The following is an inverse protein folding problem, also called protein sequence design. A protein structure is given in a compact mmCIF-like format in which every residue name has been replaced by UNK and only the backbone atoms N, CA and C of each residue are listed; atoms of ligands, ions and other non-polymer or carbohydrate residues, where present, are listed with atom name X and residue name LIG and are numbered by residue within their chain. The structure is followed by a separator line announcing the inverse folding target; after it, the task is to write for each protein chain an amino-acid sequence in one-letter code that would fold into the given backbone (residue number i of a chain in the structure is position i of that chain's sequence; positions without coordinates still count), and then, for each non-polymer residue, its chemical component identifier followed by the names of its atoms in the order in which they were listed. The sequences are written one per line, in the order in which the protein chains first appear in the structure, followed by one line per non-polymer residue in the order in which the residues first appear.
data_IF_645729977685
#
_entry.id   IF_645729977685
#
_cell.length_a   1.000
_cell.length_b   1.000
_cell.length_c   1.000
_cell.angle_alpha   90.00
_cell.angle_beta   90.00
_cell.angle_gamma   90.00
#
_symmetry.space_group_name_H-M   'P 1'
#
loop_
_entity.id
_entity.type
_entity.pdbx_description
1 polymer ?
#
# COMPACT_ATOMS: atom_id res chain seq x y z
N UNK A 1 -13.80 -16.79 -11.08
CA UNK A 1 -13.18 -17.27 -9.75
C UNK A 1 -14.33 -18.08 -9.22
N UNK A 2 -14.08 -19.23 -8.59
CA UNK A 2 -15.19 -19.46 -7.54
C UNK A 2 -14.45 -18.97 -6.54
N UNK A 3 -15.70 -18.47 -5.38
CA UNK A 3 -15.94 -18.05 -4.33
C UNK A 3 -14.86 -18.58 -2.97
N UNK A 4 -14.36 -19.83 -3.48
CA UNK A 4 -13.60 -21.27 -2.51
C UNK A 4 -12.35 -21.45 -3.04
N UNK A 5 -11.80 -20.29 -3.86
CA UNK A 5 -10.49 -20.47 -4.38
C UNK A 5 -9.06 -20.24 -3.51
N UNK A 6 -9.70 -19.32 -3.00
CA UNK A 6 -8.13 -18.89 -2.00
C UNK A 6 -8.80 -18.59 0.02
N UNK A 7 -8.25 -18.33 0.98
CA UNK A 7 -8.25 -17.51 2.01
C UNK A 7 -7.88 -16.19 2.11
N UNK A 8 -8.03 -15.74 3.14
CA UNK A 8 -7.67 -14.45 3.45
C UNK A 8 -7.40 -14.37 5.06
N UNK A 9 -6.21 -14.15 5.46
CA UNK A 9 -5.74 -14.25 7.23
C UNK A 9 -4.95 -12.75 7.42
N UNK A 10 -5.00 -12.92 8.45
CA UNK A 10 -3.64 -12.10 9.24
C UNK A 10 -2.68 -12.46 8.76
N UNK A 11 -1.56 -11.82 8.30
CA UNK A 11 -0.02 -12.47 8.60
C UNK A 11 0.64 -12.36 9.98
N UNK A 12 1.26 -13.28 10.24
CA UNK A 12 2.19 -14.14 11.36
C UNK A 12 3.28 -14.27 11.68
N UNK A 13 4.26 -13.56 12.22
CA UNK A 13 5.71 -13.76 12.01
C UNK A 13 6.20 -15.08 11.25
N UNK A 14 5.50 -16.12 11.49
CA UNK A 14 5.79 -17.34 10.43
C UNK A 14 5.96 -16.90 8.93
N UNK A 15 5.37 -15.74 8.24
CA UNK A 15 4.67 -15.34 7.09
C UNK A 15 5.61 -14.79 6.63
N UNK A 16 6.43 -13.64 7.65
CA UNK A 16 7.13 -12.41 7.20
C UNK A 16 8.21 -12.17 5.57
N UNK A 17 8.91 -13.93 5.68
CA UNK A 17 9.84 -14.08 4.81
C UNK A 17 9.26 -14.57 3.80
N UNK A 18 8.19 -14.72 3.84
CA UNK A 18 7.33 -15.27 2.75
C UNK A 18 6.89 -14.02 1.78
N UNK A 19 6.82 -13.16 2.44
CA UNK A 19 5.51 -12.11 2.19
C UNK A 19 7.04 -11.06 1.85
N UNK A 20 7.66 -10.82 2.09
CA UNK A 20 8.97 -10.31 1.60
C UNK A 20 9.78 -10.90 0.44
N UNK A 21 9.99 -12.18 0.04
CA UNK A 21 9.72 -12.66 -1.20
C UNK A 21 8.83 -12.39 -1.97
N UNK A 22 7.43 -12.69 -1.84
CA UNK A 22 6.47 -11.92 -2.68
C UNK A 22 6.62 -10.89 -3.12
N UNK A 23 6.98 -9.87 -2.32
CA UNK A 23 6.88 -8.31 -2.75
C UNK A 23 8.26 -8.37 -3.94
N UNK A 24 9.00 -9.02 -3.31
CA UNK A 24 10.13 -8.93 -4.05
C UNK A 24 9.80 -8.87 -5.32
N UNK A 25 9.53 -10.60 -5.66
CA UNK A 25 8.96 -10.88 -6.84
C UNK A 25 8.27 -9.96 -7.52
N UNK A 26 6.98 -9.30 -6.95
CA UNK A 26 6.29 -8.70 -7.29
C UNK A 26 6.26 -7.36 -8.28
N UNK A 27 7.58 -6.77 -7.35
CA UNK A 27 8.06 -5.53 -7.87
C UNK A 27 9.19 -5.24 -8.56
N UNK A 28 9.82 -6.32 -9.02
CA UNK A 28 11.14 -6.31 -8.73
C UNK A 28 11.24 -5.54 -10.57
N UNK A 29 11.99 -4.51 -10.83
CA UNK A 29 12.42 -3.62 -11.74
C UNK A 29 10.88 -3.10 -12.24
N UNK A 30 10.11 -3.08 -11.72
CA UNK A 30 8.61 -2.19 -11.68
C UNK A 30 8.71 -1.01 -11.72
N UNK A 31 8.84 -0.17 -10.64
CA UNK A 31 8.87 1.49 -10.22
C UNK A 31 10.60 1.49 -10.79
N UNK A 32 11.88 0.55 -10.40
CA UNK A 32 13.01 1.15 -10.45
C UNK A 32 14.10 -0.06 -10.78
N UNK A 33 15.06 -0.62 -11.08
CA UNK A 33 16.09 -0.99 -11.34
C UNK A 33 16.21 -1.61 -9.53
N UNK A 34 15.26 -3.33 -9.98
CA UNK A 34 15.59 -3.53 -8.36
C UNK A 34 14.28 -3.70 -8.03
N UNK A 35 13.95 -3.41 -6.58
CA UNK A 35 12.96 -2.76 -5.69
C UNK A 35 13.31 -2.44 -4.16
N UNK A 36 12.62 -1.87 -3.63
CA UNK A 36 12.46 -1.39 -1.98
C UNK A 36 10.92 -1.82 -1.13
N UNK A 37 10.31 -2.51 -2.01
CA UNK A 37 9.21 -2.72 -1.09
C UNK A 37 9.60 -3.68 -0.27
N UNK A 38 10.14 -4.96 -0.59
CA UNK A 38 10.46 -5.94 0.49
C UNK A 38 10.77 -5.52 1.89
N UNK A 39 11.92 -4.54 1.33
CA UNK A 39 12.51 -3.81 3.12
C UNK A 39 11.66 -3.06 3.40
N UNK A 40 10.77 -2.40 2.76
CA UNK A 40 9.85 -1.39 3.57
C UNK A 40 9.13 -2.23 4.21
N UNK A 41 8.29 -3.03 3.67
CA UNK A 41 7.75 -4.32 4.37
C UNK A 41 8.32 -4.87 5.80
N UNK A 42 9.96 -4.80 5.83
CA UNK A 42 10.79 -5.44 7.02
C UNK A 42 10.21 -4.65 7.90
N UNK A 43 11.09 -3.11 7.22
CA UNK A 43 11.04 -2.15 8.50
C UNK A 43 9.71 -1.49 8.97
N UNK A 44 8.61 -1.48 8.42
CA UNK A 44 7.13 -1.43 8.43
C UNK A 44 6.73 -2.40 9.97
N UNK A 45 6.70 -3.22 10.24
CA UNK A 45 6.58 -4.32 10.89
C UNK A 45 6.98 -3.80 12.53
N UNK A 46 8.19 -2.79 12.42
CA UNK A 46 8.67 -2.27 13.74
C UNK A 46 8.35 -1.16 14.04
N UNK A 47 7.75 -0.43 13.43
CA UNK A 47 7.08 0.86 13.13
C UNK A 47 6.06 1.45 13.89
N UNK A 48 5.93 2.15 15.09
CA UNK A 48 4.63 2.34 16.11
C UNK A 48 3.25 2.47 14.92
N UNK A 49 3.45 2.93 14.00
CA UNK A 49 2.30 3.15 13.35
C UNK A 49 1.80 2.24 12.60
N UNK A 50 2.59 0.82 12.54
CA UNK A 50 1.91 -0.41 11.91
C UNK A 50 0.56 -1.18 12.45
N UNK A 51 -0.31 -1.52 11.92
CA UNK A 51 -1.49 -1.90 11.80
C UNK A 51 -1.67 -3.48 12.32
N UNK A 52 -1.04 -3.97 12.95
CA UNK A 52 -0.66 -5.28 12.45
C UNK A 52 -2.19 -6.15 12.38
N UNK A 53 -3.24 -5.57 12.76
CA UNK A 53 -4.58 -6.08 12.79
C UNK A 53 -5.07 -5.89 11.61
N UNK A 54 -4.31 -5.37 10.58
CA UNK A 54 -4.50 -4.84 9.26
C UNK A 54 -3.52 -5.42 8.27
N UNK A 55 -2.75 -6.02 9.02
CA UNK A 55 -1.83 -6.72 8.05
C UNK A 55 -2.60 -8.13 7.43
N UNK A 56 -2.09 -8.51 6.05
CA UNK A 56 -3.27 -9.56 5.88
C UNK A 56 -2.51 -9.85 4.18
N UNK A 57 -2.33 -11.71 4.69
CA UNK A 57 -2.22 -12.22 3.54
C UNK A 57 -3.15 -12.77 2.97
N UNK A 58 -3.18 -12.95 1.86
CA UNK A 58 -3.76 -14.53 0.18
C UNK A 58 -3.50 -15.69 0.33
N UNK A 59 -4.02 -16.31 0.58
CA UNK A 59 -3.48 -17.78 0.44
C UNK A 59 -3.86 -18.78 -0.36
N UNK A 60 -3.55 -19.35 -1.49
CA UNK A 60 -4.14 -20.57 -2.90
C UNK A 60 -3.17 -21.70 -2.55
N UNK A 61 -3.99 -22.89 -2.13
CA UNK A 61 -3.02 -23.98 -2.64
C UNK A 61 -1.94 -24.35 -1.72
N UNK A 62 -2.08 -23.54 -0.52
CA UNK A 62 -0.88 -23.75 0.85
C UNK A 62 -0.12 -22.75 0.14
N UNK A 63 0.21 -22.30 -0.92
CA UNK A 63 1.21 -20.47 -0.76
C UNK A 63 0.21 -19.22 -0.88
N UNK A 64 1.15 -18.56 -0.56
CA UNK A 64 1.02 -17.28 -0.26
C UNK A 64 0.83 -16.21 -1.14
N UNK A 65 -0.48 -16.01 -2.28
CA UNK A 65 -0.31 -15.50 -3.61
C UNK A 65 -0.51 -13.91 -3.55
N UNK A 66 -0.71 -13.38 -2.19
CA UNK A 66 -0.76 -12.01 -2.11
C UNK A 66 -0.76 -11.62 -0.50
N UNK A 67 -0.28 -10.17 -0.83
CA UNK A 67 -0.47 -9.37 0.53
C UNK A 67 -0.60 -8.40 1.08
N UNK A 68 -1.16 -7.22 1.67
CA UNK A 68 -1.20 -5.93 2.09
C UNK A 68 -1.33 -5.30 3.46
N UNK A 69 -0.71 -4.41 3.80
CA UNK A 69 -0.33 -3.61 5.52
C UNK A 69 -1.13 -2.63 5.51
N UNK A 70 -1.12 -1.78 6.57
CA UNK A 70 -2.04 -0.39 6.92
C UNK A 70 -1.08 0.29 7.65
N UNK A 71 -0.63 1.11 7.65
CA UNK A 71 -0.19 2.37 8.64
C UNK A 71 -1.21 3.62 8.94
N UNK A 72 -0.88 4.41 10.39
CA UNK A 72 -1.80 4.87 10.38
C UNK A 72 -0.97 6.46 9.74
N UNK A 73 -1.23 7.23 9.33
CA UNK A 73 -1.30 8.49 9.16
C UNK A 73 -2.32 10.10 9.37
N UNK A 74 -1.98 10.71 9.07
CA UNK A 74 -2.68 11.93 9.15
C UNK A 74 -2.69 12.63 8.15
N UNK A 75 -3.89 13.39 8.10
CA UNK A 75 -3.80 14.53 6.96
C UNK A 75 -3.81 15.67 8.56
N UNK A 76 -2.82 16.92 7.61
CA UNK A 76 -2.50 18.07 8.73
C UNK A 76 -3.77 19.34 7.97
N UNK A 77 -4.33 19.58 8.33
CA UNK A 77 -6.05 20.70 7.72
C UNK A 77 -4.90 22.28 8.19
N UNK A 78 -5.88 22.56 7.30
CA UNK A 78 -5.63 24.16 6.74
C UNK A 78 -5.66 24.62 8.27
N UNK A 79 -6.85 24.21 9.06
CA UNK A 79 -7.33 25.16 10.04
C UNK A 79 -6.52 24.41 11.46
N UNK A 80 -4.97 23.93 11.12
CA UNK A 80 -4.14 22.95 12.39
C UNK A 80 -4.69 22.11 12.82
N UNK A 81 -5.76 21.23 12.88
CA UNK A 81 -5.71 19.95 13.07
C UNK A 81 -5.02 19.20 12.26
N UNK A 82 -4.95 17.64 12.81
CA UNK A 82 -4.30 16.66 12.31
C UNK A 82 -5.92 15.58 12.38
N UNK A 83 -5.91 14.93 11.19
CA UNK A 83 -6.94 14.04 11.17
C UNK A 83 -6.75 12.64 10.90
N UNK A 84 -6.56 12.13 12.05
CA UNK A 84 -6.26 10.76 11.94
C UNK A 84 -7.13 9.77 10.69
N UNK A 85 -5.78 9.38 9.78
CA UNK A 85 -6.39 8.56 8.67
C UNK A 85 -5.79 7.36 8.66
N UNK A 86 -6.02 6.17 7.40
CA UNK A 86 -4.73 5.49 7.17
C UNK A 86 -4.09 5.61 5.72
N UNK A 87 -2.56 5.01 5.46
CA UNK A 87 -2.27 4.51 4.24
C UNK A 87 -1.97 2.96 4.14
N UNK A 88 -2.13 2.61 3.00
CA UNK A 88 -2.24 1.17 3.01
C UNK A 88 -0.46 1.01 1.83
N UNK A 89 0.16 -0.27 1.76
CA UNK A 89 0.72 -0.80 0.66
C UNK A 89 2.31 -1.10 2.09
N UNK A 90 2.79 -1.32 0.88
CA UNK A 90 2.90 -1.76 -0.25
C UNK A 90 1.41 -3.29 -0.47
N UNK A 91 0.64 -3.60 -1.26
CA UNK A 91 -0.01 -4.35 -1.97
C UNK A 91 0.40 -4.92 -3.30
N UNK A 92 0.20 -5.96 -3.07
CA UNK A 92 1.08 -7.32 -3.96
C UNK A 92 0.03 -8.17 -4.07
N UNK A 93 -0.06 -9.21 -5.48
CA UNK A 93 -0.11 -10.46 -5.97
C UNK A 93 1.16 -10.87 -6.58
N UNK A 94 1.32 -12.35 -6.33
CA UNK A 94 2.39 -12.90 -6.54
C UNK A 94 2.04 -13.00 -8.15
N UNK A 95 3.02 -12.70 -9.49
CA UNK A 95 3.30 -12.15 -10.78
C UNK A 95 2.16 -13.34 -11.99
N UNK A 96 2.30 -14.57 -11.54
CA UNK A 96 1.66 -15.56 -11.84
C UNK A 96 0.44 -15.66 -11.55
N UNK A 97 -0.52 -14.67 -10.69
CA UNK A 97 -1.81 -14.27 -9.92
C UNK A 97 -2.23 -13.55 -10.49
N UNK A 98 -1.39 -12.14 -11.15
CA UNK A 98 -1.85 -11.34 -11.43
C UNK A 98 -2.72 -11.16 -12.47
N UNK A 99 -3.78 -10.02 -12.45
CA UNK A 99 -5.15 -9.85 -13.33
C UNK A 99 -6.26 -11.17 -13.72
N UNK A 100 -5.95 -11.79 -12.74
CA UNK A 100 -7.51 -12.69 -12.28
C UNK A 100 -7.94 -12.21 -11.26
N UNK A 101 -8.16 -11.10 -10.53
CA UNK A 101 -9.02 -10.29 -9.90
C UNK A 101 -8.61 -10.68 -8.15
N UNK A 102 -7.56 -11.46 -8.10
CA UNK A 102 -7.28 -11.52 -6.65
C UNK A 102 -7.24 -10.53 -5.98
N UNK A 103 -6.22 -9.09 -6.72
CA UNK A 103 -5.95 -7.97 -6.06
C UNK A 103 -7.46 -7.57 -5.82
N UNK A 104 -8.30 -7.05 -6.54
CA UNK A 104 -9.25 -6.61 -6.20
C UNK A 104 -10.10 -6.99 -5.02
N UNK A 105 -10.40 -8.58 -4.59
CA UNK A 105 -11.01 -9.06 -3.90
C UNK A 105 -9.82 -8.98 -2.13
N UNK A 106 -8.41 -8.68 -2.33
CA UNK A 106 -7.68 -8.56 -1.29
C UNK A 106 -8.11 -7.40 -0.97
N UNK A 107 -8.09 -6.40 -1.72
CA UNK A 107 -8.21 -5.01 -1.65
C UNK A 107 -9.78 -4.71 -0.78
N UNK A 108 -10.56 -5.19 -1.58
CA UNK A 108 -11.95 -4.92 -1.13
C UNK A 108 -12.09 -5.80 0.63
N UNK A 109 -11.71 -6.80 0.58
CA UNK A 109 -11.60 -7.25 2.18
C UNK A 109 -11.12 -6.52 3.20
N UNK A 110 -9.02 -5.99 2.48
CA UNK A 110 -9.00 -5.31 3.44
C UNK A 110 -9.47 -3.95 3.98
N UNK A 111 -10.15 -3.04 2.79
CA UNK A 111 -10.75 -2.15 3.19
C UNK A 111 -11.87 -2.21 4.25
N UNK A 112 -12.74 -3.32 3.97
CA UNK A 112 -14.06 -3.61 4.60
C UNK A 112 -13.63 -4.10 6.37
N UNK A 113 -11.87 -4.53 6.50
CA UNK A 113 -11.40 -4.78 7.54
C UNK A 113 -11.23 -3.49 8.31
N UNK A 114 -10.76 -2.83 7.74
CA UNK A 114 -10.20 -0.77 7.76
C UNK A 114 -11.15 -0.71 8.18
N UNK A 115 -12.52 -0.08 7.64
CA UNK A 115 -13.86 0.53 8.16
C UNK A 115 -14.22 -0.42 9.61
N UNK A 116 -14.09 -1.69 9.60
CA UNK A 116 -14.46 -2.31 10.60
C UNK A 116 -13.74 -1.95 12.16
N UNK A 117 -12.42 -1.68 11.42
CA UNK A 117 -11.36 -1.67 12.86
C UNK A 117 -11.52 0.39 13.38
N UNK A 118 -12.37 1.35 12.44
CA UNK A 118 -12.34 2.52 12.58
C UNK A 118 -11.61 3.26 11.82
N UNK A 119 -11.18 2.62 10.57
CA UNK A 119 -10.71 3.88 9.79
C UNK A 119 -11.78 4.32 9.08
N UNK A 120 -11.40 6.35 9.50
CA UNK A 120 -12.42 7.03 8.77
C UNK A 120 -11.63 7.19 7.16
N UNK A 121 -10.91 7.34 6.76
CA UNK A 121 -10.60 7.70 5.52
C UNK A 121 -9.02 6.84 4.96
N UNK A 122 -8.54 6.63 3.81
CA UNK A 122 -7.70 5.83 3.47
C UNK A 122 -6.89 7.39 2.09
N UNK A 123 -5.50 7.66 2.37
CA UNK A 123 -5.08 8.52 1.39
C UNK A 123 -3.66 7.62 1.14
N UNK A 124 -3.38 7.70 -0.58
CA UNK A 124 -1.77 7.05 -0.82
C UNK A 124 -1.76 7.28 -2.30
N UNK A 125 -0.64 6.64 -2.26
CA UNK A 125 -0.30 7.05 -4.16
C UNK A 125 -0.68 5.44 -4.61
N UNK A 126 -1.32 5.16 -6.17
CA UNK A 126 -1.87 4.47 -6.57
C UNK A 126 -2.48 4.78 -7.98
N UNK A 127 -2.28 3.79 -8.62
CA UNK A 127 -3.58 3.85 -10.17
C UNK A 127 -4.43 4.01 -10.02
N UNK A 128 -5.57 5.54 -10.39
CA UNK A 128 -7.00 5.37 -10.54
C UNK A 128 -7.81 4.28 -11.21
N UNK A 129 -7.12 3.57 -12.50
CA UNK A 129 -7.46 2.52 -13.21
C UNK A 129 -7.99 1.40 -12.55
N UNK A 130 -6.84 1.08 -11.33
CA UNK A 130 -7.46 -0.12 -10.81
C UNK A 130 -7.73 -0.06 -9.08
N UNK A 131 -7.65 1.07 -8.33
CA UNK A 131 -8.19 1.43 -7.30
C UNK A 131 -9.52 2.38 -7.34
N UNK A 132 -10.10 2.99 -8.53
CA UNK A 132 -11.04 3.18 -9.40
C UNK A 132 -12.09 2.25 -8.59
N UNK A 133 -11.96 1.20 -9.13
CA UNK A 133 -13.23 0.18 -9.09
C UNK A 133 -13.62 -0.66 -7.81
N UNK A 134 -12.72 -0.07 -6.25
CA UNK A 134 -13.31 -0.26 -5.33
C UNK A 134 -13.74 0.91 -4.73
N UNK A 135 -13.43 2.07 -5.20
CA UNK A 135 -14.13 3.39 -4.63
C UNK A 135 -13.27 4.54 -4.20
N UNK A 136 -12.18 4.48 -4.76
CA UNK A 136 -11.06 5.46 -4.51
C UNK A 136 -11.41 6.39 -6.02
N UNK A 137 -11.27 7.61 -5.10
CA UNK A 137 -11.15 9.10 -6.54
C UNK A 137 -9.90 9.54 -6.45
N UNK A 138 -10.03 11.09 -6.79
CA UNK A 138 -8.34 11.81 -6.54
C UNK A 138 -8.46 12.23 -5.12
N UNK A 139 -7.64 12.39 -4.20
CA UNK A 139 -7.61 13.35 -3.31
C UNK A 139 -7.52 14.47 -3.42
N UNK A 140 -7.76 15.18 -4.90
CA UNK A 140 -7.92 17.12 -4.92
C UNK A 140 -9.25 16.89 -4.97
N UNK A 141 -10.34 15.79 -5.24
CA UNK A 141 -12.15 15.74 -4.80
C UNK A 141 -12.58 15.92 -3.44
N UNK A 142 -11.63 15.73 -2.63
CA UNK A 142 -11.91 15.23 -1.56
C UNK A 142 -11.41 16.76 -0.39
N UNK A 143 -10.65 17.83 -1.53
CA UNK A 143 -10.03 19.09 -0.93
C UNK A 143 -8.71 18.31 -0.03
N UNK A 144 -7.90 17.04 -0.69
CA UNK A 144 -6.86 16.91 0.19
C UNK A 144 -5.54 16.82 -0.84
N UNK A 145 -4.30 17.46 -0.53
CA UNK A 145 -3.00 18.02 -1.19
C UNK A 145 -2.31 16.49 -0.94
N UNK A 146 -1.18 16.86 -1.89
CA UNK A 146 -0.18 16.31 -1.44
C UNK A 146 1.30 16.97 -1.01
N UNK A 147 1.45 16.51 -0.07
CA UNK A 147 2.83 17.95 0.56
C UNK A 147 4.24 17.35 -0.35
N UNK A 148 4.40 18.69 -0.48
CA UNK A 148 5.59 19.00 -1.12
C UNK A 148 5.42 19.12 -2.73
N UNK A 149 4.08 18.85 -3.96
CA UNK A 149 3.86 18.75 -4.50
C UNK A 149 3.61 19.84 -4.99
N UNK A 150 4.14 20.95 -5.80
CA UNK A 150 3.77 22.15 -6.06
C UNK A 150 2.15 22.27 -6.91
N UNK A 151 1.70 23.31 -6.26
CA UNK A 151 0.89 24.45 -7.04
C UNK A 151 0.77 23.76 -8.52
N UNK A 152 -0.90 22.96 -9.17
CA UNK A 152 -0.69 22.95 -10.54
C UNK A 152 -0.09 22.03 -11.34
N UNK A 153 0.53 21.64 -10.31
CA UNK A 153 1.29 19.96 -11.13
C UNK A 153 0.25 18.92 -10.80
N UNK A 154 0.60 17.62 -12.21
CA UNK A 154 -0.07 16.94 -11.57
C UNK A 154 -0.26 15.45 -10.56
N UNK A 155 -1.21 15.74 -9.85
CA UNK A 155 -1.39 14.49 -8.62
C UNK A 155 -2.21 13.58 -9.27
N UNK A 156 -2.38 12.84 -9.87
CA UNK A 156 -3.26 11.84 -10.35
C UNK A 156 -3.13 10.37 -9.60
N UNK A 157 -1.82 10.25 -9.34
CA UNK A 157 -1.12 9.61 -8.62
C UNK A 157 -1.74 9.29 -7.24
N UNK A 158 -2.41 10.40 -6.56
CA UNK A 158 -2.74 10.52 -5.21
C UNK A 158 -3.79 10.38 -4.66
N UNK A 159 -4.37 9.07 -4.59
CA UNK A 159 -6.17 8.81 -4.38
C UNK A 159 -6.52 8.91 -2.66
N UNK A 160 -7.60 8.75 -2.98
CA UNK A 160 -8.41 8.71 -1.37
C UNK A 160 -9.47 8.37 -1.71
N UNK A 161 -9.97 7.78 -0.41
CA UNK A 161 -11.19 6.81 -0.19
C UNK A 161 -12.02 7.39 1.29
N UNK A 162 -12.76 8.07 1.72
CA UNK A 162 -13.55 7.66 2.83
C UNK A 162 -14.33 6.37 3.10
N UNK A 163 -14.05 5.86 4.26
CA UNK A 163 -14.25 4.39 4.08
C UNK A 163 -15.75 5.06 5.72
N UNK A 164 -15.60 5.99 6.37
CA UNK A 164 -17.14 6.45 6.98
C UNK A 164 -17.95 7.75 6.27
N UNK A 165 -18.71 7.40 5.53
CA UNK A 165 -19.22 8.50 4.63
C UNK A 165 -19.19 9.77 5.62
N UNK A 166 -18.94 10.65 4.68
CA UNK A 166 -18.72 12.49 5.30
C UNK A 166 -17.47 12.44 6.34
N UNK A 167 -16.98 11.76 6.36
CA UNK A 167 -15.55 11.85 7.25
C UNK A 167 -14.54 13.12 6.92
N UNK A 168 -14.48 13.31 6.24
CA UNK A 168 -13.64 14.82 5.14
C UNK A 168 -14.49 15.57 5.08
N UNK A 169 -15.87 15.19 5.48
CA UNK A 169 -16.56 16.74 5.33
C UNK A 169 -16.43 17.90 5.74
N UNK A 170 -16.31 19.08 5.14
CA UNK A 170 -15.25 20.53 5.90
C UNK A 170 -13.53 20.25 5.74
N UNK A 171 -13.22 19.55 5.87
CA UNK A 171 -11.37 19.37 5.43
C UNK A 171 -10.75 19.76 4.31
N UNK A 172 -10.28 20.26 4.98
CA UNK A 172 -9.16 20.71 3.91
C UNK A 172 -7.50 20.61 4.24
N UNK A 173 -6.50 20.18 3.48
CA UNK A 173 -5.18 20.14 4.28
C UNK A 173 -4.76 19.13 3.22
N UNK A 174 -2.70 18.87 3.60
CA UNK A 174 -1.94 18.28 3.29
C UNK A 174 -2.28 16.73 3.67
N UNK A 175 -1.56 15.87 3.25
CA UNK A 175 -1.30 14.58 3.18
C UNK A 175 0.30 14.47 3.17
N UNK A 176 0.79 13.77 3.77
CA UNK A 176 2.40 13.59 3.55
C UNK A 176 2.70 12.10 3.84
N UNK A 177 3.11 11.36 2.72
CA UNK A 177 3.78 9.96 3.14
C UNK A 177 4.33 9.84 4.50
N UNK A 178 3.72 8.80 5.50
CA UNK A 178 4.49 8.63 6.45
C UNK A 178 5.94 7.72 6.34
N UNK A 179 6.78 8.67 7.29
CA UNK A 179 8.42 8.49 7.32
C UNK A 179 9.22 7.02 6.81
N UNK A 180 8.34 6.23 7.55
CA UNK A 180 8.21 4.27 7.60
C UNK A 180 8.36 4.55 6.19
N UNK A 181 7.92 4.83 5.26
CA UNK A 181 8.14 4.76 3.81
C UNK A 181 9.52 4.80 3.22
N UNK A 182 10.31 5.49 3.59
CA UNK A 182 11.62 6.17 3.09
C UNK A 182 12.37 5.09 3.81
N UNK A 183 13.47 4.62 3.37
CA UNK A 183 14.14 3.72 3.41
C UNK A 183 15.62 3.89 3.07
N UNK A 184 16.54 3.67 3.68
CA UNK A 184 18.07 4.02 3.17
C UNK A 184 18.36 2.90 2.07
N UNK A 185 18.83 3.08 0.65
CA UNK A 185 18.86 2.19 -0.18
C UNK A 185 20.15 1.46 0.05
N UNK A 186 21.11 1.30 0.81
CA UNK A 186 22.06 1.09 1.16
C UNK A 186 21.92 -0.40 2.16
N UNK A 187 20.92 -0.04 2.98
CA UNK A 187 20.26 -0.73 3.90
C UNK A 187 19.82 -2.26 3.30
N UNK A 188 18.61 -1.29 2.16
CA UNK A 188 17.53 -2.06 1.81
C UNK A 188 18.60 -3.27 0.62
N UNK A 189 19.78 -2.58 0.10
CA UNK A 189 20.58 -3.27 -0.88
C UNK A 189 21.45 -4.61 -0.37
N UNK A 190 21.39 -4.21 1.69
CA UNK A 190 22.46 -5.41 2.03
C UNK A 190 21.17 -6.24 2.89
N UNK A 191 20.01 -6.01 2.85
CA UNK A 191 18.90 -6.70 3.02
C UNK A 191 18.60 -7.78 2.09
N UNK A 192 18.78 -7.16 1.28
CA UNK A 192 18.13 -7.90 -0.53
C UNK A 192 19.39 -9.40 -0.92
N UNK A 193 20.50 -8.93 -0.46
CA UNK A 193 21.88 -9.65 -0.43
C UNK A 193 21.05 -11.27 0.15
N UNK A 194 20.20 -11.17 1.10
CA UNK A 194 19.71 -12.15 1.64
C UNK A 194 18.45 -13.49 0.79
N UNK A 195 18.49 -12.45 -0.18
CA UNK A 195 17.93 -13.58 -1.48
C UNK A 195 18.19 -13.89 -2.49
N UNK A 196 17.84 -14.39 -3.55
CA UNK A 196 18.68 -15.33 -4.27
C UNK A 196 18.83 -14.30 -5.70
N UNK A 197 20.03 -14.03 -6.13
CA UNK A 197 20.86 -12.73 -6.83
C UNK A 197 19.68 -12.37 -8.12
N UNK A 198 19.43 -11.12 -8.59
CA UNK A 198 18.30 -10.77 -9.62
C UNK A 198 18.66 -9.77 -10.32
N UNK A 199 18.95 -9.77 -11.52
CA UNK A 199 19.13 -8.60 -12.33
C UNK A 199 18.45 -7.36 -12.13
N UNK A 200 19.30 -6.55 -11.94
CA UNK A 200 18.55 -4.77 -11.97
C UNK A 200 18.77 -4.32 -13.37
N UNK A 201 17.59 -4.16 -13.97
CA UNK A 201 17.29 -3.59 -15.20
C UNK A 201 16.60 -2.31 -15.41
N UNK A 202 17.22 -1.39 -15.66
CA UNK A 202 16.63 -0.20 -16.24
C UNK A 202 15.22 -0.55 -17.35
N UNK A 203 14.60 0.30 -17.59
CA UNK A 203 12.85 -0.30 -18.24
C UNK A 203 11.90 1.05 -18.52
N UNK A 204 11.94 1.48 -19.65
CA UNK A 204 10.74 2.30 -19.95
C UNK A 204 9.68 2.40 -18.62
N UNK A 205 9.58 3.52 -18.62
CA UNK A 205 8.17 3.46 -17.58
C UNK A 205 8.55 3.72 -16.51
N UNK A 206 9.86 3.45 -15.55
CA UNK A 206 10.01 3.68 -14.42
C UNK A 206 10.45 4.84 -13.61
N UNK A 207 10.20 5.04 -12.75
CA UNK A 207 9.91 6.80 -12.04
C UNK A 207 11.33 7.03 -11.08
N UNK A 208 12.01 6.03 -11.63
CA UNK A 208 13.75 6.14 -10.74
C UNK A 208 15.00 5.76 -11.85
#
# INVERSE_FOLDING_TARGET
MNKNDYTIRLETPADYRSVETLARESFWNVYRPGCLEHYVLHCLRSDPDFVPQLSFVMEKDGEIIGQNVFVRAHITADDGREIPIMTMGPICIAPQWKRQGYGKALLDYSLEKAAAFGAGALCFEGNIDFYGKSGFGFASDFGIRYHGLPEGEDASFFLCRELIPGYLNGITGEYATPQSYFVDESEAEAFDRQFPPKEKLRLPGQIF
#
